data_IF_981199840246
#
_entry.id   IF_981199840246
#
_cell.length_a   1.000
_cell.length_b   1.000
_cell.length_c   1.000
_cell.angle_alpha   90.00
_cell.angle_beta   90.00
_cell.angle_gamma   90.00
#
_symmetry.space_group_name_H-M   'P 1'
#
loop_
_entity.id
_entity.type
_entity.pdbx_description
1 polymer ?
#
# COMPACT_ATOMS: atom_id res chain seq x y z
N UNK A 1 -39.43 93.60 12.89
CA UNK A 1 -38.32 92.37 13.40
C UNK A 1 -37.93 90.70 13.46
N UNK A 2 -38.47 90.35 12.66
CA UNK A 2 -39.22 88.54 13.06
C UNK A 2 -37.99 88.14 11.99
N UNK A 3 -37.64 87.37 13.39
CA UNK A 3 -36.40 86.39 12.81
C UNK A 3 -37.40 85.09 12.82
N UNK A 4 -36.76 84.30 10.91
CA UNK A 4 -36.96 83.32 10.23
C UNK A 4 -35.39 82.39 10.58
N UNK A 5 -35.70 81.63 11.49
CA UNK A 5 -35.35 80.10 11.33
C UNK A 5 -35.69 79.00 10.94
N UNK A 6 -34.69 78.54 9.90
CA UNK A 6 -34.78 77.62 9.20
C UNK A 6 -34.42 76.13 9.83
N UNK A 7 -34.89 74.94 9.66
CA UNK A 7 -34.27 74.13 10.10
C UNK A 7 -33.26 73.18 9.46
N UNK A 8 -32.55 72.64 10.78
CA UNK A 8 -31.31 71.76 10.22
C UNK A 8 -31.43 70.39 10.26
N UNK A 9 -32.69 69.73 9.79
CA UNK A 9 -32.91 68.56 9.56
C UNK A 9 -33.20 67.87 8.79
N UNK A 10 -32.21 68.56 7.41
CA UNK A 10 -32.34 67.33 6.22
C UNK A 10 -30.82 66.89 5.87
N UNK A 11 -30.28 67.07 6.26
CA UNK A 11 -28.71 67.03 5.80
C UNK A 11 -28.41 66.00 7.00
N UNK A 12 -28.72 65.49 8.00
CA UNK A 12 -28.31 64.29 8.65
C UNK A 12 -28.75 62.77 7.98
N UNK A 13 -30.02 62.87 7.36
CA UNK A 13 -30.77 61.70 6.79
C UNK A 13 -30.24 61.36 5.56
N UNK A 14 -29.32 61.70 4.91
CA UNK A 14 -28.46 61.18 3.32
C UNK A 14 -27.19 60.94 3.74
N UNK A 15 -26.36 61.02 4.80
CA UNK A 15 -25.41 59.83 5.60
C UNK A 15 -25.47 58.62 5.96
N UNK A 16 -26.85 58.66 6.46
CA UNK A 16 -27.01 57.12 6.92
C UNK A 16 -27.24 56.59 5.82
N UNK A 17 -27.76 56.57 4.94
CA UNK A 17 -28.10 55.76 3.94
C UNK A 17 -27.03 54.99 2.61
N UNK A 18 -26.16 55.42 3.02
CA UNK A 18 -24.63 55.56 2.60
C UNK A 18 -23.88 54.12 3.26
N UNK A 19 -24.11 53.47 4.60
CA UNK A 19 -23.11 53.09 5.18
C UNK A 19 -23.44 51.81 5.46
N UNK A 20 -25.34 51.31 4.67
CA UNK A 20 -25.73 49.84 4.77
C UNK A 20 -25.46 49.19 3.71
N UNK A 21 -24.64 49.37 2.34
CA UNK A 21 -24.32 48.95 1.00
C UNK A 21 -23.17 48.18 1.31
N UNK A 22 -22.42 48.48 2.22
CA UNK A 22 -20.97 47.66 2.36
C UNK A 22 -20.50 46.20 2.67
N UNK A 23 -21.63 45.75 3.51
CA UNK A 23 -21.46 44.53 4.17
C UNK A 23 -22.60 43.41 3.92
N UNK A 24 -22.32 42.87 2.77
CA UNK A 24 -23.31 42.00 2.06
C UNK A 24 -22.68 41.44 0.94
N UNK A 25 -21.04 41.13 0.85
CA UNK A 25 -20.39 39.91 0.02
C UNK A 25 -19.41 39.68 0.80
N UNK A 26 -19.74 38.71 1.67
CA UNK A 26 -19.40 37.66 2.48
C UNK A 26 -19.88 36.49 1.45
N UNK A 27 -19.28 36.61 0.21
CA UNK A 27 -19.88 35.33 -0.05
C UNK A 27 -19.11 34.22 0.30
N UNK A 28 -20.58 32.87 0.77
CA UNK A 28 -20.10 31.98 1.45
C UNK A 28 -19.30 31.18 0.46
N UNK A 29 -17.94 31.01 1.04
CA UNK A 29 -16.63 30.45 0.53
C UNK A 29 -17.74 28.89 0.57
N UNK A 30 -17.94 28.02 -0.90
CA UNK A 30 -18.42 26.92 -0.63
C UNK A 30 -17.46 26.32 -1.02
N UNK A 31 -17.26 25.77 0.13
CA UNK A 31 -15.96 24.64 0.96
C UNK A 31 -16.33 23.16 -0.72
N UNK A 32 -15.41 23.44 -1.37
CA UNK A 32 -15.21 22.85 -2.63
C UNK A 32 -15.50 21.63 -2.19
N UNK A 33 -16.12 20.55 -2.92
CA UNK A 33 -16.44 19.24 -2.83
C UNK A 33 -15.33 18.28 -3.08
N UNK A 34 -15.16 17.54 -1.62
CA UNK A 34 -13.75 16.74 -1.89
C UNK A 34 -13.64 15.98 -2.45
N UNK A 35 -12.31 16.17 -3.59
CA UNK A 35 -12.15 15.52 -4.86
C UNK A 35 -12.58 13.61 -4.36
N UNK A 36 -13.41 13.04 -5.30
CA UNK A 36 -13.45 11.28 -5.17
C UNK A 36 -11.84 10.88 -5.71
N UNK A 37 -11.65 10.06 -4.85
CA UNK A 37 -10.52 9.82 -5.27
C UNK A 37 -10.47 7.85 -4.75
N UNK A 38 -9.66 6.54 -5.21
CA UNK A 38 -9.82 5.66 -5.22
C UNK A 38 -8.93 4.72 -4.85
N UNK A 39 -8.63 4.06 -3.73
CA UNK A 39 -7.07 3.35 -3.79
C UNK A 39 -7.41 2.10 -3.56
N UNK A 40 -6.38 1.17 -4.36
CA UNK A 40 -6.64 -0.26 -5.03
C UNK A 40 -6.35 -0.92 -3.25
N UNK A 41 -6.11 -0.45 -2.45
CA UNK A 41 -5.78 -1.78 -1.45
C UNK A 41 -5.24 -0.85 0.21
N UNK A 42 -5.93 -1.19 1.11
CA UNK A 42 -5.92 -0.71 2.33
C UNK A 42 -4.44 0.10 2.68
N UNK A 43 -3.40 -0.57 2.50
CA UNK A 43 -2.38 0.05 3.00
C UNK A 43 -2.13 1.54 2.27
N UNK A 44 -2.30 1.61 0.82
CA UNK A 44 -1.82 2.23 0.24
C UNK A 44 -3.55 3.76 0.28
N UNK A 45 -4.54 2.94 0.71
CA UNK A 45 -5.63 3.71 0.50
C UNK A 45 -5.10 4.66 1.98
N UNK A 46 -4.56 3.84 3.40
CA UNK A 46 -4.27 4.53 4.68
C UNK A 46 -2.71 5.82 4.32
N UNK A 47 -2.29 5.62 3.30
CA UNK A 47 -1.18 6.97 2.75
C UNK A 47 -1.90 7.43 1.89
N UNK A 48 -2.68 7.25 0.87
CA UNK A 48 -3.49 8.37 0.19
C UNK A 48 -4.50 9.53 1.65
N UNK A 49 -5.11 8.82 2.40
CA UNK A 49 -5.44 9.14 3.18
C UNK A 49 -4.85 9.90 4.69
N UNK A 50 -3.81 9.77 4.61
CA UNK A 50 -3.06 10.80 5.04
C UNK A 50 -2.27 12.09 4.45
N UNK A 51 -2.21 11.94 3.50
CA UNK A 51 -1.73 12.91 2.30
C UNK A 51 -2.87 13.18 1.94
N UNK A 52 -3.88 13.26 1.57
CA UNK A 52 -5.09 13.83 1.31
C UNK A 52 -6.32 14.42 1.83
N UNK A 53 -6.02 14.30 3.46
CA UNK A 53 -6.93 14.43 4.42
C UNK A 53 -8.66 14.87 3.65
N UNK A 54 -8.62 15.92 4.80
CA UNK A 54 -10.39 16.71 4.41
C UNK A 54 -10.42 17.05 3.34
N UNK A 55 -9.62 17.18 2.14
CA UNK A 55 -10.05 17.75 0.44
C UNK A 55 -9.84 16.76 0.00
N UNK A 56 -10.17 15.00 0.12
CA UNK A 56 -10.56 14.06 -0.80
C UNK A 56 -11.62 13.13 -0.31
N UNK A 57 -12.45 12.59 -1.01
CA UNK A 57 -13.19 11.34 -0.40
C UNK A 57 -12.84 10.36 -0.91
N UNK A 58 -12.22 9.75 0.14
CA UNK A 58 -11.67 8.32 -0.31
C UNK A 58 -12.44 7.17 -0.22
N UNK A 59 -12.50 6.11 -1.39
CA UNK A 59 -12.82 4.83 -1.14
C UNK A 59 -11.82 4.13 -1.23
N UNK A 60 -11.97 2.77 -0.86
CA UNK A 60 -11.02 2.01 -0.72
C UNK A 60 -11.06 0.41 -1.42
N UNK A 61 -10.75 -0.32 -2.47
CA UNK A 61 -11.42 -1.37 -3.09
C UNK A 61 -11.18 -2.74 -2.48
N UNK A 62 -9.42 -3.18 -2.17
CA UNK A 62 -9.34 -3.89 -1.02
C UNK A 62 -9.22 -3.73 -0.02
N UNK A 63 -10.40 -3.87 1.27
CA UNK A 63 -10.50 -3.25 2.22
C UNK A 63 -9.30 -3.92 3.52
N UNK A 64 -9.10 -3.65 4.87
CA UNK A 64 -8.77 -4.42 6.06
C UNK A 64 -9.14 -5.33 6.30
N UNK A 65 -7.97 -6.17 6.63
CA UNK A 65 -7.79 -8.06 6.32
C UNK A 65 -8.22 -8.30 5.05
N UNK A 66 -8.25 -8.12 3.76
CA UNK A 66 -8.38 -8.44 2.40
C UNK A 66 -7.61 -8.58 2.18
N UNK A 67 -7.33 -9.83 1.14
CA UNK A 67 -6.55 -10.33 0.35
C UNK A 67 -6.66 -9.70 -0.91
N UNK A 68 -5.69 -9.23 -1.35
CA UNK A 68 -4.93 -7.95 -2.82
C UNK A 68 -4.69 -8.80 -3.74
N UNK A 69 -4.13 -10.18 -3.26
CA UNK A 69 -3.81 -10.57 -5.03
C UNK A 69 -4.99 -11.72 -5.33
N UNK A 70 -5.82 -12.04 -4.46
CA UNK A 70 -7.20 -13.14 -5.14
C UNK A 70 -8.21 -12.04 -5.24
N UNK A 71 -8.37 -10.76 -4.93
CA UNK A 71 -9.50 -9.58 -4.99
C UNK A 71 -10.40 -10.20 -6.01
N UNK A 72 -11.78 -10.82 -6.02
CA UNK A 72 -12.87 -10.83 -7.16
C UNK A 72 -13.33 -9.05 -6.72
N UNK A 73 -13.38 -7.94 -7.95
CA UNK A 73 -14.24 -7.03 -8.17
C UNK A 73 -15.66 -7.03 -8.11
N UNK A 74 -16.40 -6.36 -7.31
CA UNK A 74 -17.94 -6.12 -7.11
C UNK A 74 -18.27 -5.12 -8.59
N UNK A 75 -19.71 -5.03 -8.81
CA UNK A 75 -20.33 -4.32 -9.34
C UNK A 75 -20.51 -2.93 -8.54
N UNK A 76 -20.61 -2.99 -7.16
CA UNK A 76 -19.79 -1.75 -6.08
C UNK A 76 -18.80 -0.99 -6.62
N UNK A 77 -17.61 -1.65 -6.74
CA UNK A 77 -16.16 -0.94 -7.00
C UNK A 77 -16.28 -0.52 -8.42
N UNK A 78 -17.22 -1.31 -9.32
CA UNK A 78 -17.09 -0.74 -10.85
C UNK A 78 -17.61 1.23 -10.31
N UNK A 79 -18.72 1.09 -9.39
CA UNK A 79 -19.73 2.38 -9.57
C UNK A 79 -18.62 3.21 -8.40
N UNK A 80 -17.80 2.82 -8.24
CA UNK A 80 -16.61 3.85 -6.95
C UNK A 80 -15.75 4.59 -8.17
N UNK A 81 -15.25 3.47 -8.81
CA UNK A 81 -14.40 4.06 -9.58
C UNK A 81 -14.73 4.77 -10.49
N UNK A 82 -16.00 4.52 -11.48
CA UNK A 82 -16.51 5.03 -12.96
C UNK A 82 -16.76 6.95 -11.87
N UNK A 83 -16.96 6.94 -10.33
CA UNK A 83 -17.39 8.38 -10.03
C UNK A 83 -16.14 8.91 -9.67
N UNK A 84 -14.60 7.94 -10.02
CA UNK A 84 -13.53 8.77 -8.94
C UNK A 84 -12.77 9.80 -9.73
N UNK A 85 -12.08 10.52 -9.73
CA UNK A 85 -11.28 11.64 -10.26
C UNK A 85 -9.70 10.87 -10.30
N UNK A 86 -9.44 10.70 -9.56
CA UNK A 86 -8.01 9.70 -9.52
C UNK A 86 -8.38 8.23 -8.85
N UNK A 87 -6.96 6.95 -9.66
CA UNK A 87 -6.96 5.63 -9.00
C UNK A 87 -5.74 6.13 -8.58
N UNK A 88 -5.33 5.61 -7.27
CA UNK A 88 -3.99 4.83 -6.98
C UNK A 88 -3.64 3.36 -6.79
N UNK A 89 -2.72 3.13 -7.16
CA UNK A 89 -2.34 1.47 -7.73
C UNK A 89 -1.24 1.48 -7.23
N UNK A 90 -0.64 0.50 -6.44
CA UNK A 90 0.68 -0.06 -6.29
C UNK A 90 1.62 -0.04 -7.53
N UNK A 91 0.90 -0.61 -8.45
CA UNK A 91 2.11 -1.18 -9.90
C UNK A 91 2.81 -2.31 -9.26
N UNK A 92 4.05 -2.82 -10.26
CA UNK A 92 4.84 -4.49 -10.07
C UNK A 92 3.83 -5.41 -9.95
N UNK A 93 3.23 -5.47 -10.97
CA UNK A 93 2.03 -6.18 -10.80
C UNK A 93 1.32 -6.59 -10.17
N UNK A 94 1.02 -5.69 -8.78
CA UNK A 94 -0.01 -6.48 -7.41
C UNK A 94 -0.79 -5.91 -7.82
N UNK A 95 -1.85 -5.80 -9.13
CA UNK A 95 -3.37 -5.94 -8.87
C UNK A 95 -3.63 -6.26 -10.31
N UNK A 96 -3.65 -7.44 -10.33
CA UNK A 96 -3.75 -8.34 -11.64
C UNK A 96 -5.27 -8.55 -11.94
N UNK A 97 -6.15 -8.21 -11.04
CA UNK A 97 -7.57 -8.02 -11.74
C UNK A 97 -7.90 -6.58 -12.09
N UNK A 98 -6.92 -5.70 -11.57
CA UNK A 98 -7.62 -4.31 -11.83
C UNK A 98 -7.67 -4.08 -13.10
N UNK A 99 -7.27 -4.05 -14.03
CA UNK A 99 -7.03 -3.93 -15.61
C UNK A 99 -8.57 -4.04 -16.05
N UNK A 100 -9.34 -5.41 -16.00
CA UNK A 100 -10.56 -5.57 -16.04
C UNK A 100 -11.55 -4.55 -15.27
N UNK A 101 -11.46 -4.06 -14.29
CA UNK A 101 -12.44 -3.22 -13.37
C UNK A 101 -11.97 -2.11 -14.31
N UNK A 102 -11.02 -1.73 -14.07
CA UNK A 102 -10.49 -0.46 -14.66
C UNK A 102 -11.45 -0.33 -16.02
N UNK A 103 -11.39 -1.58 -17.22
CA UNK A 103 -12.52 -1.36 -18.53
C UNK A 103 -13.61 -1.24 -18.44
N UNK A 104 -13.99 -2.27 -17.26
CA UNK A 104 -15.56 -2.37 -16.91
C UNK A 104 -16.41 -1.27 -16.53
N UNK A 105 -15.84 -0.55 -15.60
CA UNK A 105 -16.15 0.92 -15.07
C UNK A 105 -16.13 1.83 -15.72
N UNK A 106 -15.29 2.21 -17.19
CA UNK A 106 -15.92 3.21 -17.85
C UNK A 106 -14.70 4.17 -16.96
N UNK A 107 -13.93 4.09 -16.22
CA UNK A 107 -12.97 5.08 -15.42
C UNK A 107 -12.26 5.80 -16.62
N UNK A 108 -12.50 7.23 -16.23
CA UNK A 108 -11.62 8.16 -17.30
C UNK A 108 -10.60 9.26 -16.42
N UNK A 109 -10.43 9.36 -15.14
CA UNK A 109 -9.59 9.94 -14.49
C UNK A 109 -8.33 9.36 -14.72
N UNK A 110 -7.53 10.38 -13.77
CA UNK A 110 -6.06 10.06 -13.59
C UNK A 110 -5.39 8.60 -12.92
N UNK A 111 -4.77 8.16 -13.32
CA UNK A 111 -4.21 6.57 -12.94
C UNK A 111 -2.80 7.21 -12.08
N UNK A 112 -2.41 6.78 -10.79
CA UNK A 112 -1.10 7.18 -10.32
C UNK A 112 -0.59 5.89 -9.46
N UNK A 113 0.67 5.36 -10.04
CA UNK A 113 1.69 4.54 -9.82
C UNK A 113 1.77 4.77 -8.25
N UNK A 114 2.00 4.42 -7.05
CA UNK A 114 2.65 4.74 -6.08
C UNK A 114 3.88 4.25 -5.73
N UNK A 115 4.37 3.37 -6.69
CA UNK A 115 6.17 3.04 -6.22
C UNK A 115 6.57 3.02 -7.45
N UNK A 116 6.34 4.23 -7.82
CA UNK A 116 6.76 4.58 -9.20
C UNK A 116 8.52 5.56 -8.38
N UNK A 117 9.22 5.03 -9.48
CA UNK A 117 10.85 5.12 -8.92
C UNK A 117 11.45 4.20 -7.60
N UNK A 118 10.21 3.72 -7.26
CA UNK A 118 11.02 2.73 -6.47
C UNK A 118 11.70 1.06 -7.30
N UNK A 119 12.93 1.14 -6.34
CA UNK A 119 14.27 0.37 -7.64
C UNK A 119 13.23 -1.46 -7.15
N UNK A 120 13.02 -2.11 -8.29
CA UNK A 120 12.75 -3.38 -8.43
C UNK A 120 13.12 -4.14 -7.69
N UNK A 121 12.57 -5.12 -6.74
CA UNK A 121 13.09 -6.62 -5.88
C UNK A 121 12.92 -7.93 -6.99
N UNK A 122 13.61 -8.35 -6.97
CA UNK A 122 13.59 -9.84 -7.86
C UNK A 122 13.16 -10.76 -7.15
N UNK A 123 12.47 -11.43 -7.30
CA UNK A 123 12.03 -12.40 -6.64
C UNK A 123 13.40 -13.70 -6.76
N UNK A 124 13.62 -13.84 -5.31
CA UNK A 124 14.70 -14.68 -5.27
C UNK A 124 13.52 -16.51 -5.32
N UNK A 125 13.15 -17.00 -6.58
CA UNK A 125 12.51 -17.73 -6.34
C UNK A 125 13.13 -19.11 -5.62
N UNK A 126 12.74 -19.98 -5.25
CA UNK A 126 13.55 -21.30 -4.47
C UNK A 126 13.82 -21.98 -5.97
N UNK A 127 15.45 -21.70 -6.32
CA UNK A 127 16.14 -22.33 -7.38
C UNK A 127 15.69 -23.93 -7.66
N UNK A 128 14.83 -24.10 -8.15
CA UNK A 128 14.91 -25.76 -8.77
C UNK A 128 16.08 -26.00 -9.45
N UNK A 129 16.78 -26.26 -8.63
CA UNK A 129 18.37 -26.91 -8.87
C UNK A 129 17.85 -28.25 -10.18
N UNK A 130 17.31 -27.93 -10.97
CA UNK A 130 17.40 -29.07 -12.45
C UNK A 130 18.83 -28.44 -13.10
N UNK A 131 20.04 -28.40 -12.95
CA UNK A 131 20.72 -28.33 -13.86
C UNK A 131 20.85 -28.94 -15.19
N UNK A 132 19.66 -28.16 -16.03
CA UNK A 132 20.17 -28.60 -17.60
C UNK A 132 21.33 -28.77 -18.05
N UNK A 133 22.34 -29.96 -17.70
CA UNK A 133 23.07 -29.91 -18.84
C UNK A 133 22.86 -29.45 -20.26
N UNK A 134 23.56 -28.33 -20.72
CA UNK A 134 23.54 -28.21 -22.25
C UNK A 134 24.23 -29.63 -22.69
N UNK A 135 23.22 -29.85 -23.82
CA UNK A 135 23.64 -30.93 -24.89
C UNK A 135 23.48 -29.70 -26.53
N UNK A 136 23.84 -29.73 -26.86
CA UNK A 136 24.19 -29.32 -28.11
C UNK A 136 23.18 -29.86 -29.19
N UNK A 137 22.04 -29.58 -29.47
CA UNK A 137 21.67 -30.52 -31.02
C UNK A 137 21.03 -29.68 -31.54
N UNK A 138 22.15 -29.06 -32.75
CA UNK A 138 21.01 -28.37 -34.08
C UNK A 138 20.60 -29.12 -34.31
N UNK A 139 19.01 -28.65 -34.72
CA UNK A 139 17.97 -29.35 -35.34
C UNK A 139 17.40 -27.27 -36.39
N UNK A 140 17.57 -27.59 -37.38
CA UNK A 140 16.70 -26.63 -38.11
C UNK A 140 15.75 -26.92 -38.26
N UNK A 141 14.63 -26.54 -38.18
CA UNK A 141 13.28 -26.58 -39.14
C UNK A 141 12.21 -25.46 -38.69
N UNK A 142 12.87 -24.60 -40.21
CA UNK A 142 10.97 -23.89 -40.60
C UNK A 142 9.75 -24.57 -40.53
N UNK A 143 8.96 -24.01 -39.61
CA UNK A 143 7.38 -24.20 -39.68
C UNK A 143 7.08 -22.57 -39.66
N UNK A 144 6.46 -21.91 -40.25
CA UNK A 144 5.70 -21.16 -40.06
C UNK A 144 4.15 -21.51 -39.63
N UNK A 145 4.01 -21.42 -38.44
CA UNK A 145 1.97 -21.04 -37.75
C UNK A 145 1.84 -20.24 -37.39
N UNK A 146 1.28 -19.04 -37.81
CA UNK A 146 0.20 -18.00 -37.13
C UNK A 146 -0.92 -19.19 -36.58
N UNK A 147 -1.28 -18.60 -35.02
CA UNK A 147 -1.80 -19.34 -34.59
C UNK A 147 -2.22 -18.07 -33.28
N UNK A 148 -3.65 -17.99 -33.00
CA UNK A 148 -4.25 -16.90 -32.34
C UNK A 148 -4.16 -17.00 -31.33
N UNK A 149 -4.04 -15.57 -30.50
CA UNK A 149 -4.09 -15.51 -28.67
C UNK A 149 -5.27 -16.24 -28.53
N UNK A 150 -5.74 -17.03 -27.66
CA UNK A 150 -6.54 -17.22 -26.50
C UNK A 150 -5.46 -17.93 -25.50
N UNK A 151 -5.51 -17.56 -24.32
CA UNK A 151 -4.76 -18.10 -22.89
C UNK A 151 -3.40 -17.49 -21.90
N UNK A 152 -3.68 -16.02 -21.84
CA UNK A 152 -2.77 -15.30 -21.00
C UNK A 152 -3.23 -16.45 -19.77
N UNK A 153 -1.65 -17.60 -19.82
CA UNK A 153 -1.32 -17.50 -18.42
C UNK A 153 -0.54 -16.38 -17.31
N UNK A 154 -1.19 -15.88 -17.02
CA UNK A 154 -0.94 -14.45 -16.46
C UNK A 154 0.73 -15.14 -15.12
N UNK A 155 2.20 -15.18 -16.04
CA UNK A 155 3.37 -14.93 -15.59
C UNK A 155 3.05 -13.73 -14.46
N UNK A 156 3.01 -14.30 -13.17
CA UNK A 156 3.09 -13.35 -12.06
C UNK A 156 4.69 -12.90 -12.49
N UNK A 157 4.57 -11.39 -12.56
CA UNK A 157 6.57 -11.14 -13.18
C UNK A 157 7.60 -11.70 -11.99
N UNK A 158 8.41 -11.72 -12.83
CA UNK A 158 9.93 -11.89 -11.32
C UNK A 158 10.44 -10.63 -10.58
N UNK A 159 9.29 -9.97 -10.56
CA UNK A 159 9.37 -8.75 -9.54
C UNK A 159 8.49 -8.74 -8.44
N UNK A 160 8.93 -8.42 -6.86
CA UNK A 160 8.21 -8.57 -5.76
C UNK A 160 7.42 -7.27 -5.89
N UNK A 161 6.12 -7.38 -5.41
CA UNK A 161 5.18 -5.93 -5.52
C UNK A 161 5.12 -5.33 -4.14
N UNK A 162 5.74 -5.87 -3.07
CA UNK A 162 5.41 -5.97 -1.69
C UNK A 162 6.57 -4.13 -1.44
N UNK A 163 6.48 -3.50 -1.94
CA UNK A 163 7.48 -2.43 -2.10
C UNK A 163 7.49 -1.89 -0.35
N UNK A 164 6.10 -1.40 0.15
CA UNK A 164 5.48 -0.73 1.20
C UNK A 164 6.38 -1.50 2.15
N UNK A 165 6.92 -2.43 2.15
CA UNK A 165 7.45 -3.35 3.28
C UNK A 165 8.96 -2.43 3.93
N UNK A 166 9.50 -1.88 2.93
CA UNK A 166 10.72 -0.70 3.45
C UNK A 166 10.08 1.05 3.31
N UNK A 167 9.83 1.40 4.32
CA UNK A 167 9.62 2.70 4.73
C UNK A 167 10.49 3.94 3.62
N UNK A 168 11.41 3.32 3.39
CA UNK A 168 12.26 4.11 2.69
C UNK A 168 11.32 4.31 1.15
N UNK A 169 10.84 3.43 0.97
CA UNK A 169 10.06 3.15 -0.45
C UNK A 169 8.60 3.96 -0.11
N UNK A 170 7.90 3.75 1.45
CA UNK A 170 6.55 4.59 1.60
C UNK A 170 7.13 5.56 1.37
N UNK A 171 7.73 6.30 1.53
CA UNK A 171 8.32 8.22 1.35
C UNK A 171 8.08 8.31 -0.11
N UNK A 172 8.22 7.64 -0.91
CA UNK A 172 8.32 7.75 -2.51
C UNK A 172 6.66 7.72 -2.48
N UNK A 173 5.97 6.74 -2.00
CA UNK A 173 4.49 6.28 -1.78
C UNK A 173 4.07 7.78 -1.44
N UNK A 174 4.23 8.17 -0.61
CA UNK A 174 3.78 9.65 -0.23
C UNK A 174 3.88 10.73 -0.73
N UNK A 175 5.21 10.95 -1.56
CA UNK A 175 5.46 12.03 -2.60
C UNK A 175 4.33 11.66 -4.38
N UNK A 176 4.80 10.43 -4.65
CA UNK A 176 4.06 10.03 -5.78
C UNK A 176 2.19 10.22 -5.42
N UNK A 177 1.92 10.06 -4.00
CA UNK A 177 0.30 10.67 -3.77
C UNK A 177 0.10 11.66 -3.80
N UNK A 178 1.27 12.88 -3.22
CA UNK A 178 0.84 14.43 -2.85
C UNK A 178 1.24 14.64 -4.66
N UNK A 179 1.98 14.33 -5.49
CA UNK A 179 1.98 14.85 -6.79
C UNK A 179 1.08 14.54 -7.53
N UNK A 180 0.18 13.40 -7.81
CA UNK A 180 -0.82 12.71 -8.25
C UNK A 180 -2.18 13.90 -7.66
N UNK A 181 -2.20 13.82 -6.48
CA UNK A 181 -3.39 14.50 -6.23
C UNK A 181 -3.33 16.16 -6.31
N UNK A 182 -2.25 16.98 -6.36
CA UNK A 182 -1.80 18.06 -6.25
C UNK A 182 -1.69 18.68 -8.20
N UNK A 183 -1.63 17.36 -9.02
CA UNK A 183 -1.97 17.29 -10.55
C UNK A 183 -3.47 17.48 -10.91
N UNK A 184 -4.21 17.30 -10.15
CA UNK A 184 -6.01 16.91 -10.18
C UNK A 184 -6.42 18.05 -9.68
N UNK A 185 -5.71 18.18 -8.75
CA UNK A 185 -6.46 19.54 -7.74
C UNK A 185 -5.65 20.41 -7.39
N UNK A 186 -5.18 21.10 -8.04
CA UNK A 186 -4.02 22.03 -8.04
C UNK A 186 -4.26 23.32 -6.83
N UNK A 187 -5.66 23.54 -6.58
CA UNK A 187 -6.18 24.44 -5.55
C UNK A 187 -5.70 23.99 -4.04
N UNK A 188 -5.51 22.48 -3.69
CA UNK A 188 -4.93 22.18 -2.85
C UNK A 188 -3.72 21.78 -2.64
N UNK A 189 -2.66 21.90 -3.83
CA UNK A 189 -1.49 21.39 -4.13
C UNK A 189 -0.57 21.47 -3.11
N UNK A 190 -0.50 22.66 -2.26
CA UNK A 190 0.51 22.96 -1.25
C UNK A 190 0.11 22.37 0.14
N UNK A 191 -1.61 22.27 0.08
CA UNK A 191 -2.15 21.39 1.15
C UNK A 191 -1.40 19.66 1.35
N UNK A 192 -1.16 19.75 -0.01
CA UNK A 192 -1.40 18.28 -0.30
C UNK A 192 0.13 17.91 0.22
N UNK A 193 1.31 18.52 -0.45
CA UNK A 193 2.56 18.57 -0.50
C UNK A 193 2.85 18.84 1.42
N UNK A 194 2.43 20.03 1.67
CA UNK A 194 2.16 19.93 3.50
C UNK A 194 2.42 18.61 4.39
N UNK A 195 1.34 18.27 3.98
CA UNK A 195 1.07 16.86 4.77
C UNK A 195 1.66 15.55 4.76
N UNK A 196 2.17 15.47 3.19
CA UNK A 196 2.92 14.64 2.86
C UNK A 196 4.60 14.90 3.35
N UNK A 197 5.17 16.24 3.74
CA UNK A 197 6.10 16.63 3.89
C UNK A 197 6.36 15.90 5.51
N UNK A 198 5.35 16.04 6.39
CA UNK A 198 4.93 15.74 7.39
C UNK A 198 4.70 13.97 8.09
N UNK A 199 3.97 13.68 7.14
CA UNK A 199 4.09 12.30 7.08
C UNK A 199 4.97 11.36 6.61
N UNK A 200 6.11 12.26 5.54
CA UNK A 200 7.54 11.54 5.44
C UNK A 200 8.29 11.89 6.93
N UNK A 201 8.42 12.56 7.41
CA UNK A 201 8.97 12.70 8.62
C UNK A 201 8.52 11.75 9.31
N UNK A 202 7.53 11.32 9.94
CA UNK A 202 7.08 10.41 10.85
C UNK A 202 7.61 8.54 10.38
N UNK A 203 7.38 8.98 8.81
CA UNK A 203 8.43 7.46 8.10
C UNK A 203 9.38 7.25 8.31
N UNK A 204 10.23 8.28 8.13
CA UNK A 204 11.81 8.44 8.29
C UNK A 204 12.37 8.09 9.80
N UNK A 205 11.67 8.78 10.77
CA UNK A 205 12.00 8.47 12.13
C UNK A 205 10.77 6.55 12.65
N UNK A 206 10.45 6.50 12.38
CA UNK A 206 10.01 4.71 12.19
C UNK A 206 11.33 4.20 11.54
N UNK A 207 11.26 4.26 10.29
CA UNK A 207 12.42 3.85 9.54
C UNK A 207 13.78 3.53 10.16
N UNK A 208 14.45 4.82 11.29
CA UNK A 208 15.71 4.64 12.14
C UNK A 208 15.51 4.11 13.44
N UNK A 209 14.09 4.04 13.74
CA UNK A 209 13.85 3.03 14.80
C UNK A 209 14.01 1.51 14.51
N UNK A 210 13.53 1.18 13.34
CA UNK A 210 13.43 0.06 12.89
C UNK A 210 14.91 -0.85 12.58
N UNK A 211 15.95 0.22 12.12
CA UNK A 211 17.07 0.11 11.78
C UNK A 211 17.74 -0.39 12.73
N UNK A 212 17.64 0.88 13.98
CA UNK A 212 18.41 0.78 15.49
C UNK A 212 17.90 -0.75 16.32
N UNK A 213 16.60 -1.09 15.71
CA UNK A 213 16.08 -2.37 16.98
C UNK A 213 17.05 -3.43 16.48
N UNK A 214 16.97 -3.77 14.55
CA UNK A 214 16.86 -4.88 14.41
C UNK A 214 18.79 -5.15 14.33
N UNK A 215 19.50 -4.16 14.16
CA UNK A 215 21.21 -3.79 14.36
C UNK A 215 21.74 -4.08 15.74
N UNK A 216 20.53 -4.32 16.82
CA UNK A 216 21.04 -4.73 17.93
C UNK A 216 20.51 -6.33 18.34
N UNK A 217 20.47 -6.57 16.99
CA UNK A 217 19.95 -8.65 17.20
C UNK A 217 21.14 -9.22 16.67
N UNK A 218 21.58 -10.01 17.44
CA UNK A 218 22.87 -10.84 16.47
C UNK A 218 22.21 -11.68 15.04
N UNK A 219 22.89 -11.16 13.66
CA UNK A 219 22.96 -11.71 12.63
C UNK A 219 22.24 -13.20 12.00
N UNK A 220 22.52 -14.57 12.81
CA UNK A 220 22.36 -15.02 13.09
C UNK A 220 21.17 -15.74 13.66
N UNK A 221 20.54 -14.73 14.56
CA UNK A 221 19.18 -15.15 14.71
C UNK A 221 17.86 -14.39 13.99
N UNK A 222 18.35 -13.28 13.00
CA UNK A 222 17.67 -12.76 12.27
C UNK A 222 17.04 -13.46 11.03
N UNK A 223 16.32 -14.80 11.38
CA UNK A 223 16.02 -15.50 10.49
C UNK A 223 14.40 -15.98 11.19
N UNK A 224 13.25 -15.83 10.06
CA UNK A 224 11.97 -16.22 10.89
C UNK A 224 11.65 -16.93 9.36
N UNK A 225 10.14 -17.44 9.59
CA UNK A 225 9.05 -18.01 8.51
C UNK A 225 7.85 -17.52 8.25
N UNK A 226 7.54 -16.97 7.31
CA UNK A 226 6.51 -16.13 7.06
C UNK A 226 5.25 -17.14 5.95
N UNK A 227 4.17 -16.64 5.93
CA UNK A 227 2.86 -17.97 5.21
C UNK A 227 3.36 -17.37 3.77
N UNK A 228 3.84 -16.40 3.14
CA UNK A 228 4.14 -16.00 1.70
C UNK A 228 5.31 -15.28 1.60
N UNK A 229 5.65 -14.76 0.78
CA UNK A 229 6.94 -14.21 0.22
C UNK A 229 6.50 -12.78 0.35
N UNK A 230 6.11 -11.93 0.99
CA UNK A 230 5.52 -10.53 1.15
C UNK A 230 7.02 -9.52 1.86
N UNK A 231 7.41 -10.19 2.42
CA UNK A 231 9.04 -9.26 3.34
C UNK A 231 10.16 -8.97 2.73
N UNK A 232 10.51 -9.19 1.16
CA UNK A 232 11.49 -9.53 0.22
C UNK A 232 12.39 -8.11 0.81
N UNK A 233 11.51 -6.67 0.67
CA UNK A 233 11.99 -5.38 0.78
C UNK A 233 12.59 -4.86 2.29
N UNK A 234 11.43 -6.03 3.26
CA UNK A 234 11.93 -5.41 4.49
C UNK A 234 13.07 -6.05 4.86
N UNK A 235 13.19 -7.47 4.54
CA UNK A 235 14.43 -7.92 4.82
C UNK A 235 16.04 -7.50 4.25
N UNK A 236 15.44 -6.90 3.17
CA UNK A 236 16.91 -6.15 2.18
C UNK A 236 16.55 -4.76 2.99
N UNK A 237 15.96 -4.46 3.83
CA UNK A 237 16.04 -3.10 4.36
C UNK A 237 16.60 -3.19 6.09
N UNK A 238 16.02 -3.90 6.82
CA UNK A 238 16.39 -3.99 7.88
C UNK A 238 17.56 -5.45 8.70
N UNK A 239 17.73 -6.18 7.43
CA UNK A 239 18.58 -7.68 7.56
C UNK A 239 18.32 -8.58 8.45
N UNK A 240 16.48 -8.82 7.86
CA UNK A 240 16.12 -9.77 8.55
C UNK A 240 15.50 -10.80 7.23
N UNK A 241 16.37 -12.14 7.69
CA UNK A 241 15.98 -13.16 6.78
C UNK A 241 14.80 -13.86 6.56
N UNK A 242 13.93 -13.95 5.58
CA UNK A 242 12.81 -14.15 5.46
C UNK A 242 12.43 -15.60 4.80
N UNK A 243 11.99 -16.40 5.57
CA UNK A 243 11.63 -18.31 4.78
C UNK A 243 10.41 -17.92 4.65
N UNK A 244 9.76 -17.98 2.97
CA UNK A 244 8.65 -18.11 3.39
C UNK A 244 7.85 -19.11 2.54
N UNK A 245 6.61 -20.05 3.33
CA UNK A 245 6.19 -21.24 3.11
C UNK A 245 5.33 -21.32 1.65
N UNK A 246 4.83 -20.04 1.13
CA UNK A 246 4.38 -20.07 -0.40
C UNK A 246 5.26 -18.88 -1.24
N UNK A 247 4.94 -18.63 -2.38
CA UNK A 247 5.26 -17.70 -3.42
C UNK A 247 4.88 -16.55 -3.14
N UNK A 248 5.09 -15.78 -4.13
CA UNK A 248 4.58 -14.50 -3.79
C UNK A 248 3.02 -14.02 -3.74
N UNK A 249 2.40 -14.75 -4.55
CA UNK A 249 0.81 -14.69 -4.79
C UNK A 249 0.11 -15.78 -3.30
N UNK A 250 -0.75 -15.44 -2.80
CA UNK A 250 -1.67 -16.99 -2.10
C UNK A 250 -2.27 -17.22 -2.71
N UNK A 251 -2.50 -17.23 -3.68
CA UNK A 251 -3.31 -18.02 -4.90
C UNK A 251 -3.01 -19.57 -5.19
N UNK A 252 -1.60 -19.89 -4.70
CA UNK A 252 -1.40 -21.11 -4.77
C UNK A 252 -1.19 -21.95 -3.05
N UNK A 253 -1.55 -22.82 -2.79
CA UNK A 253 -1.07 -23.56 -1.77
C UNK A 253 -0.20 -24.18 -1.84
N UNK A 254 1.20 -24.38 -1.16
CA UNK A 254 2.23 -25.06 -1.14
C UNK A 254 1.95 -26.42 -1.33
N UNK A 255 2.86 -27.19 -1.97
CA UNK A 255 2.73 -28.69 -2.27
C UNK A 255 3.17 -29.57 -1.05
N UNK A 256 2.97 -30.52 -0.88
CA UNK A 256 3.64 -31.41 0.68
C UNK A 256 5.47 -31.70 0.79
N UNK A 257 5.46 -31.49 -0.64
CA UNK A 257 6.80 -31.52 -1.03
C UNK A 257 7.38 -30.19 -0.64
N UNK A 258 7.26 -28.93 -0.88
CA UNK A 258 7.66 -27.88 -0.54
C UNK A 258 7.25 -27.68 1.17
N UNK A 259 6.29 -27.84 2.03
CA UNK A 259 5.67 -27.94 3.22
C UNK A 259 7.24 -28.57 3.43
N UNK A 260 7.43 -30.03 3.19
CA UNK A 260 8.58 -31.09 3.58
C UNK A 260 9.94 -30.37 3.79
N UNK A 261 10.29 -29.95 2.71
CA UNK A 261 11.41 -29.05 2.28
C UNK A 261 11.95 -27.45 3.29
N UNK A 262 10.83 -26.76 3.67
CA UNK A 262 10.48 -25.57 4.61
C UNK A 262 11.02 -26.64 6.21
N UNK A 263 10.39 -27.58 6.37
CA UNK A 263 10.53 -28.06 7.80
C UNK A 263 11.92 -28.36 8.37
N UNK A 264 12.52 -29.17 7.07
CA UNK A 264 13.89 -29.66 6.95
C UNK A 264 14.95 -28.47 7.23
N UNK A 265 14.47 -27.37 6.21
CA UNK A 265 15.14 -25.80 6.33
C UNK A 265 15.44 -25.55 7.53
N UNK A 266 14.20 -25.44 8.00
CA UNK A 266 13.59 -24.92 9.40
C UNK A 266 14.48 -25.32 10.64
N UNK A 267 14.36 -26.96 10.56
CA UNK A 267 15.08 -27.54 11.66
C UNK A 267 16.81 -27.26 11.76
N UNK A 268 17.31 -27.09 10.16
CA UNK A 268 19.03 -27.08 9.94
C UNK A 268 19.22 -26.01 10.21
N UNK A 269 18.50 -24.67 10.01
CA UNK A 269 18.64 -23.65 10.01
C UNK A 269 18.30 -22.94 11.74
N UNK A 270 17.71 -23.62 12.33
CA UNK A 270 17.47 -23.65 13.73
C UNK A 270 16.45 -22.18 13.66
N UNK A 271 15.48 -21.66 13.13
CA UNK A 271 15.23 -20.77 12.72
C UNK A 271 14.00 -20.60 13.99
N UNK A 272 14.12 -19.73 14.89
CA UNK A 272 13.47 -19.47 16.37
C UNK A 272 12.02 -18.86 16.02
N UNK A 273 11.31 -18.69 15.07
CA UNK A 273 10.03 -18.50 15.05
C UNK A 273 9.34 -18.05 13.79
N UNK A 274 8.21 -18.69 13.62
CA UNK A 274 7.42 -18.59 12.32
C UNK A 274 5.87 -17.45 12.46
N UNK A 275 5.53 -16.95 11.72
CA UNK A 275 4.61 -16.12 11.63
C UNK A 275 3.40 -16.11 10.86
N UNK A 276 2.04 -16.27 11.53
CA UNK A 276 1.11 -16.09 11.05
C UNK A 276 0.89 -14.71 10.46
N UNK A 277 0.22 -14.60 8.99
CA UNK A 277 -0.49 -13.42 8.00
C UNK A 277 -1.59 -13.22 8.16
N UNK A 278 -2.15 -11.69 8.66
CA UNK A 278 -3.54 -11.53 8.65
C UNK A 278 -4.33 -12.26 7.74
N UNK A 279 -3.82 -12.22 6.17
CA UNK A 279 -4.72 -12.48 5.05
C UNK A 279 -4.84 -13.78 4.80
N UNK A 280 -3.81 -14.66 5.95
CA UNK A 280 -3.13 -16.08 5.02
C UNK A 280 -3.87 -16.98 6.34
N UNK A 281 -4.29 -18.44 5.75
CA UNK A 281 -4.50 -19.51 6.85
C UNK A 281 -3.16 -19.61 8.03
N UNK A 282 -3.42 -19.47 9.07
CA UNK A 282 -3.14 -19.90 10.40
C UNK A 282 -2.23 -21.46 9.65
N UNK A 283 -3.22 -22.29 9.22
CA UNK A 283 -2.94 -23.76 9.12
C UNK A 283 -1.20 -24.38 8.86
N UNK A 284 -1.05 -23.96 7.81
CA UNK A 284 0.60 -24.26 7.23
C UNK A 284 1.32 -23.69 8.60
N UNK A 285 1.49 -22.31 9.22
CA UNK A 285 2.49 -21.99 9.62
C UNK A 285 2.13 -22.81 11.35
N UNK A 286 1.31 -23.27 11.83
CA UNK A 286 0.56 -24.29 12.69
C UNK A 286 1.50 -25.73 12.76
N UNK A 287 1.55 -26.13 11.25
CA UNK A 287 1.93 -27.21 10.71
C UNK A 287 3.40 -27.17 10.89
N UNK A 288 4.05 -26.02 10.57
CA UNK A 288 5.70 -25.69 10.52
C UNK A 288 6.32 -25.25 12.18
N UNK A 289 5.27 -24.75 12.74
CA UNK A 289 6.11 -25.00 14.12
C UNK A 289 5.92 -26.07 15.19
N UNK A 290 4.16 -26.74 15.10
CA UNK A 290 4.25 -28.34 15.74
C UNK A 290 5.38 -29.38 15.07
N UNK A 291 6.26 -29.35 13.91
CA UNK A 291 7.04 -30.20 13.56
C UNK A 291 8.38 -29.94 13.45
N UNK A 292 8.62 -28.44 13.88
CA UNK A 292 10.12 -28.24 13.81
C UNK A 292 10.69 -27.79 15.32
N UNK A 293 9.11 -27.32 15.99
CA UNK A 293 9.69 -27.10 17.39
C UNK A 293 9.94 -25.39 17.72
N UNK A 294 9.80 -24.60 16.04
CA UNK A 294 9.98 -23.28 16.08
C UNK A 294 8.45 -22.73 17.32
N UNK A 295 8.77 -21.49 17.84
CA UNK A 295 7.91 -20.55 18.14
C UNK A 295 6.73 -19.47 17.34
N UNK A 296 5.65 -19.93 17.88
CA UNK A 296 4.91 -19.27 17.02
C UNK A 296 4.50 -17.79 17.26
N UNK A 297 5.48 -16.98 16.66
CA UNK A 297 6.40 -15.30 17.21
C UNK A 297 4.55 -14.09 17.00
N UNK A 298 3.37 -14.50 16.43
CA UNK A 298 2.20 -13.83 16.57
C UNK A 298 1.63 -14.02 14.79
N UNK A 299 0.57 -12.38 14.51
CA UNK A 299 0.35 -12.00 13.50
C UNK A 299 1.40 -10.94 13.13
N UNK A 300 1.88 -11.28 11.62
CA UNK A 300 2.03 -10.05 10.97
C UNK A 300 1.04 -9.52 9.98
N UNK A 301 1.17 -8.34 9.43
CA UNK A 301 0.12 -7.55 8.63
C UNK A 301 1.40 -7.48 7.16
N UNK A 302 0.96 -8.20 6.62
CA UNK A 302 2.00 -8.39 4.96
C UNK A 302 1.02 -7.11 4.15
N UNK A 303 -0.33 -7.64 3.70
CA UNK A 303 -0.35 -6.63 2.34
C UNK A 303 -2.00 -6.04 2.84
N UNK A 304 -2.10 -6.63 3.90
CA UNK A 304 -3.64 -5.37 4.35
C UNK A 304 -3.09 -4.54 5.92
N UNK A 305 -4.20 -3.36 6.18
CA UNK A 305 -3.81 -3.12 7.56
C UNK A 305 -5.18 -4.23 8.26
N UNK A 306 -5.40 -3.35 9.22
CA UNK A 306 -6.11 -4.11 10.54
C UNK A 306 -7.11 -3.23 10.35
N UNK A 307 -8.58 -3.87 10.96
CA UNK A 307 -9.82 -3.18 10.49
C UNK A 307 -9.15 -2.18 12.23
N UNK A 308 -10.70 -0.82 11.77
CA UNK A 308 -10.18 0.36 12.86
C UNK A 308 -10.60 -0.20 14.33
N UNK A 309 -9.23 0.14 15.12
CA UNK A 309 -9.52 0.06 16.56
C UNK A 309 -8.51 -1.12 16.92
N UNK A 310 -7.73 -1.71 15.31
CA UNK A 310 -7.09 -2.99 16.30
C UNK A 310 -5.75 -2.80 15.59
N UNK A 311 -4.37 -3.22 16.99
CA UNK A 311 -3.04 -2.87 16.30
C UNK A 311 -2.90 -3.08 14.64
N UNK A 312 -2.40 -2.15 13.54
CA UNK A 312 -1.80 -1.81 12.47
C UNK A 312 -2.83 -1.57 11.54
N UNK A 313 -4.36 -0.51 12.66
CA UNK A 313 -4.94 0.04 11.90
C UNK A 313 -4.25 0.85 10.28
N UNK A 314 -3.47 1.52 10.31
CA UNK A 314 -2.65 2.37 9.99
C UNK A 314 -1.32 1.78 9.27
N UNK A 315 -0.79 2.45 8.13
CA UNK A 315 0.46 1.92 7.82
C UNK A 315 1.34 1.96 8.94
N UNK A 316 1.80 3.36 9.21
CA UNK A 316 2.83 3.00 10.20
C UNK A 316 2.51 2.35 11.45
N UNK A 317 1.28 1.91 12.00
CA UNK A 317 1.09 1.44 13.10
C UNK A 317 1.13 -0.01 12.56
N UNK A 318 0.99 -0.24 11.68
CA UNK A 318 0.88 -1.78 10.86
C UNK A 318 2.44 -1.75 11.23
N UNK A 319 3.70 -1.39 10.58
CA UNK A 319 4.99 -1.52 10.46
C UNK A 319 5.53 -1.55 11.77
N UNK A 320 4.97 -0.64 12.70
CA UNK A 320 5.38 -0.58 13.66
C UNK A 320 5.19 -1.98 14.79
N UNK A 321 4.02 -2.28 14.45
CA UNK A 321 4.14 -3.44 14.78
C UNK A 321 3.94 -4.71 14.45
N UNK A 322 4.56 -5.09 13.11
CA UNK A 322 5.50 -5.84 12.48
C UNK A 322 6.73 -6.07 13.47
N UNK A 323 7.75 -4.69 13.35
CA UNK A 323 8.83 -4.57 13.73
C UNK A 323 8.96 -5.09 15.68
N UNK A 324 7.93 -4.66 16.09
CA UNK A 324 7.82 -5.28 17.36
C UNK A 324 7.65 -7.02 17.78
N UNK A 325 6.83 -7.46 16.89
CA UNK A 325 6.57 -8.58 16.59
C UNK A 325 7.75 -9.83 16.70
N UNK A 326 8.54 -9.41 15.25
CA UNK A 326 9.60 -9.51 15.00
C UNK A 326 10.98 -9.50 15.99
N UNK A 327 11.10 -8.62 16.43
CA UNK A 327 12.02 -8.22 17.22
C UNK A 327 11.96 -9.05 18.91
N UNK A 328 10.35 -9.10 19.02
CA UNK A 328 10.56 -9.77 20.42
C UNK A 328 10.55 -11.06 20.25
N UNK A 329 10.45 -11.69 18.93
CA UNK A 329 10.90 -13.08 18.59
C UNK A 329 12.06 -13.49 18.75
N UNK A 330 13.06 -12.49 18.26
CA UNK A 330 14.43 -12.81 17.57
C UNK A 330 15.03 -12.61 19.39
N UNK A 331 14.66 -12.16 19.64
CA UNK A 331 15.52 -11.88 21.37
C UNK A 331 15.96 -12.87 21.83
N UNK A 332 16.81 -12.96 22.47
CA UNK A 332 17.19 -14.40 23.46
C UNK A 332 15.76 -14.67 24.47
#
# INVERSE_FOLDING_TARGET
MRSILLPLSRRRALLAAAGLWLSATFGAAHAAEPLPVVASFSILGDIVREVGGNDIRLDTLVGPDGDAHEYEPTPGDAKKLAAAKVLFVNGLDFEAWLPRLVKASGFAGSTVIASKGVTPRKFAGHGDGHGHGDKDHDHDHDHDHAHGAEGGHHHHGDVDPHAWQNLANGVLYARNVADGLAAVDPAHADAYRKRADAYIARLQAADAAARKTFSAIAAERRKVVTSHDAFGYFGDAYGVEFISAMGISTAAEPSAGDVARIIEQVKRDKVPAVFVENITSPRLVQQIARETGAKVGGTLYSDALSKPGQPGATYLEMFEWNVRQLAAALRP
#
